data_IF_235619235689
#
_entry.id   IF_235619235689
#
_cell.length_a   1.000
_cell.length_b   1.000
_cell.length_c   1.000
_cell.angle_alpha   90.00
_cell.angle_beta   90.00
_cell.angle_gamma   90.00
#
_symmetry.space_group_name_H-M   'P 1'
#
loop_
_entity.id
_entity.type
_entity.pdbx_description
1 polymer ?
#
# COMPACT_ATOMS: atom_id res chain seq x y z
N UNK A 1 -9.74 -8.77 13.17
CA UNK A 1 -8.84 -9.68 13.06
C UNK A 1 -8.15 -9.31 11.47
N UNK A 2 -7.14 -8.86 11.24
CA UNK A 2 -6.40 -8.84 10.06
C UNK A 2 -6.45 -9.61 8.81
N UNK A 3 -7.39 -10.83 8.57
CA UNK A 3 -7.22 -11.72 7.33
C UNK A 3 -6.19 -11.40 6.39
N UNK A 4 -5.14 -12.06 6.90
CA UNK A 4 -3.90 -12.27 5.75
C UNK A 4 -4.80 -12.72 4.33
N UNK A 5 -4.49 -11.97 2.91
CA UNK A 5 -5.62 -12.67 1.83
C UNK A 5 -4.88 -13.65 1.32
N UNK A 6 -5.82 -14.81 1.01
CA UNK A 6 -5.70 -15.84 0.29
C UNK A 6 -4.66 -15.75 -1.04
N UNK A 7 -4.08 -16.77 -1.23
CA UNK A 7 -2.85 -16.81 -1.87
C UNK A 7 -3.28 -16.50 -3.68
N UNK A 8 -4.27 -16.88 -3.99
CA UNK A 8 -5.34 -16.15 -5.53
C UNK A 8 -5.07 -14.86 -5.33
N UNK A 9 -5.52 -14.02 -3.71
CA UNK A 9 -5.61 -12.67 -4.14
C UNK A 9 -4.67 -12.06 -4.34
N UNK A 10 -3.25 -12.67 -3.70
CA UNK A 10 -1.97 -12.18 -3.27
C UNK A 10 -1.31 -12.16 -4.77
N UNK A 11 -1.68 -13.06 -5.28
CA UNK A 11 -1.29 -12.84 -6.78
C UNK A 11 -2.00 -11.90 -7.71
N UNK A 12 -2.92 -11.92 -7.67
CA UNK A 12 -3.86 -10.89 -8.26
C UNK A 12 -3.33 -9.47 -7.64
N UNK A 13 -4.03 -9.45 -6.47
CA UNK A 13 -2.62 -7.88 -5.41
C UNK A 13 -1.52 -7.83 -6.54
N UNK A 14 -0.28 -8.91 -6.68
CA UNK A 14 0.69 -8.74 -7.06
C UNK A 14 0.54 -8.01 -8.86
N UNK A 15 0.06 -8.59 -9.29
CA UNK A 15 -0.05 -8.46 -11.14
C UNK A 15 -0.67 -7.10 -10.88
N UNK A 16 -1.76 -6.41 -10.42
CA UNK A 16 -1.76 -5.31 -10.41
C UNK A 16 -1.05 -3.80 -10.08
N UNK A 17 -0.11 -4.26 -9.07
CA UNK A 17 1.20 -3.46 -8.30
C UNK A 17 2.20 -3.41 -9.22
N UNK A 18 2.47 -4.34 -9.68
CA UNK A 18 3.17 -4.95 -11.15
C UNK A 18 2.54 -3.50 -12.19
N UNK A 19 1.37 -3.99 -12.56
CA UNK A 19 0.96 -2.79 -13.15
C UNK A 19 0.98 -1.53 -13.33
N UNK A 20 1.46 -0.92 -12.15
CA UNK A 20 1.23 0.35 -11.64
C UNK A 20 2.68 0.87 -11.17
N UNK A 21 3.69 -0.31 -11.62
CA UNK A 21 4.85 0.24 -11.10
C UNK A 21 5.73 -0.12 -9.85
N UNK A 22 4.63 -0.65 -9.27
CA UNK A 22 4.82 -0.86 -7.65
C UNK A 22 4.83 -2.42 -6.93
N UNK A 23 4.90 -2.49 -5.43
CA UNK A 23 4.76 -3.80 -4.70
C UNK A 23 3.52 -3.80 -3.96
N UNK A 24 3.39 -4.85 -3.36
CA UNK A 24 2.34 -4.82 -2.42
C UNK A 24 3.46 -4.25 -1.11
N UNK A 25 3.05 -3.67 -0.53
CA UNK A 25 4.04 -3.32 1.19
C UNK A 25 4.13 -4.31 2.16
N UNK A 26 4.92 -5.03 2.98
CA UNK A 26 4.46 -5.92 3.70
C UNK A 26 3.26 -5.75 4.92
N UNK A 27 2.91 -4.69 5.53
CA UNK A 27 1.99 -3.93 6.04
C UNK A 27 1.54 -3.37 5.90
N UNK A 28 0.43 -2.77 5.95
CA UNK A 28 -0.27 -1.23 5.94
C UNK A 28 -1.43 -1.46 6.81
N UNK A 29 -2.14 0.22 7.41
CA UNK A 29 -3.07 -0.11 8.10
C UNK A 29 -3.63 0.86 8.02
N UNK A 30 -5.44 1.78 7.64
CA UNK A 30 -6.03 2.94 7.03
C UNK A 30 -6.45 3.79 8.19
N UNK A 31 -6.15 5.02 8.36
CA UNK A 31 -6.56 5.70 9.34
C UNK A 31 -7.56 6.83 8.35
N UNK A 32 -8.46 6.85 9.11
CA UNK A 32 -9.65 7.84 8.49
C UNK A 32 -8.90 9.23 7.70
N UNK A 33 -7.64 9.56 8.07
CA UNK A 33 -7.07 10.69 7.50
C UNK A 33 -5.83 10.33 7.17
N UNK A 34 -4.97 9.22 7.10
CA UNK A 34 -3.28 8.52 7.41
C UNK A 34 -3.53 7.21 6.32
N UNK A 35 -2.14 7.00 6.07
CA UNK A 35 -2.37 5.46 5.59
C UNK A 35 -0.89 5.27 6.93
N UNK A 36 -0.46 4.53 7.60
CA UNK A 36 0.57 3.71 8.01
C UNK A 36 1.00 2.35 7.00
N UNK A 37 2.28 2.55 6.47
CA UNK A 37 2.74 1.38 5.75
C UNK A 37 4.02 1.18 6.13
N UNK A 38 4.64 -0.83 6.12
CA UNK A 38 5.66 -0.55 6.17
C UNK A 38 6.26 -0.88 4.96
N UNK A 39 7.17 -0.58 4.18
CA UNK A 39 7.54 -0.74 2.40
C UNK A 39 8.02 -2.39 2.69
N UNK A 40 7.40 -3.00 1.51
CA UNK A 40 7.50 -4.31 1.05
C UNK A 40 9.16 -4.32 0.60
N UNK A 41 9.91 -3.66 0.35
CA UNK A 41 11.59 -3.43 0.41
C UNK A 41 12.26 -3.65 1.84
N UNK A 42 12.18 -2.79 1.86
CA UNK A 42 13.46 -2.00 3.00
C UNK A 42 12.89 -1.79 4.24
N UNK A 43 11.57 -2.34 4.76
CA UNK A 43 10.48 -2.56 5.62
C UNK A 43 10.97 -1.68 6.75
N UNK A 44 11.46 -0.62 5.82
CA UNK A 44 10.55 0.75 6.97
C UNK A 44 9.29 1.41 7.32
N UNK A 45 9.10 1.71 8.25
CA UNK A 45 7.35 1.90 8.45
C UNK A 45 7.42 3.28 8.11
N UNK A 46 6.33 4.15 7.33
CA UNK A 46 6.07 5.06 7.53
C UNK A 46 4.41 5.78 7.09
N UNK A 47 4.53 6.83 7.94
CA UNK A 47 3.12 7.56 7.54
C UNK A 47 2.84 8.36 6.26
N UNK A 48 1.55 8.67 5.73
CA UNK A 48 1.07 9.54 4.66
C UNK A 48 -0.29 9.77 4.57
N UNK A 49 -0.62 11.36 4.42
CA UNK A 49 -1.84 11.64 4.08
C UNK A 49 -2.64 10.65 3.69
N UNK A 50 -4.04 10.13 4.05
CA UNK A 50 -4.48 9.26 2.77
C UNK A 50 -4.86 10.33 1.93
N UNK A 51 -4.81 9.78 0.46
CA UNK A 51 -5.45 10.46 -0.64
C UNK A 51 -7.16 10.03 -0.16
N UNK A 52 -8.14 11.00 -0.18
CA UNK A 52 -9.42 11.04 -0.68
C UNK A 52 -9.98 10.28 -1.58
N UNK A 53 -10.96 9.90 -2.12
CA UNK A 53 -11.36 9.30 -3.57
C UNK A 53 -10.40 8.89 -4.71
N UNK A 54 -9.02 8.29 -4.35
CA UNK A 54 -8.21 7.58 -4.88
C UNK A 54 -8.77 6.36 -5.09
N UNK A 55 -8.92 5.02 -5.81
CA UNK A 55 -8.49 3.89 -5.62
C UNK A 55 -7.27 3.51 -6.05
N UNK A 56 -6.57 2.47 -4.94
CA UNK A 56 -5.37 1.76 -4.75
C UNK A 56 -4.27 2.88 -4.72
N UNK A 57 -4.11 3.42 -3.74
CA UNK A 57 -3.34 4.45 -3.82
C UNK A 57 -1.55 3.89 -3.88
N UNK A 58 -0.55 4.66 -4.80
CA UNK A 58 0.79 4.20 -4.66
C UNK A 58 1.66 5.58 -3.88
N UNK A 59 2.20 5.18 -2.65
CA UNK A 59 2.96 5.55 -1.48
C UNK A 59 4.43 5.17 -1.92
N UNK A 60 4.86 6.46 -2.11
CA UNK A 60 6.87 6.49 -2.55
C UNK A 60 7.83 6.31 -0.97
N UNK A 61 7.94 5.15 -0.54
CA UNK A 61 9.28 4.77 0.65
C UNK A 61 9.69 6.71 0.63
N UNK A 62 9.77 6.80 2.00
CA UNK A 62 10.78 8.47 2.06
C UNK A 62 12.24 7.59 2.20
N UNK A 63 12.30 7.10 2.76
CA UNK A 63 13.81 6.51 2.78
C UNK A 63 14.73 7.20 1.66
N UNK A 64 15.59 7.74 2.12
CA UNK A 64 16.74 8.03 0.35
C UNK A 64 17.42 7.31 -0.50
N UNK A 65 17.55 5.61 0.96
CA UNK A 65 18.14 4.50 -0.11
C UNK A 65 16.97 3.68 -0.50
N UNK A 66 15.48 3.63 -0.57
CA UNK A 66 14.51 3.16 -0.55
C UNK A 66 13.76 4.50 -1.16
N UNK A 67 14.00 4.29 -2.60
CA UNK A 67 12.54 4.43 -3.48
C UNK A 67 11.60 3.84 -4.24
N UNK A 68 11.17 2.42 -3.28
CA UNK A 68 10.39 1.73 -3.70
C UNK A 68 8.65 2.08 -3.70
N UNK A 69 7.97 1.58 -4.75
CA UNK A 69 6.90 2.61 -4.41
C UNK A 69 5.57 1.17 -3.95
N UNK A 70 5.23 1.75 -3.02
CA UNK A 70 4.04 0.61 -2.58
C UNK A 70 3.03 0.79 -2.64
N UNK A 71 1.76 -0.08 -3.40
CA UNK A 71 0.67 0.02 -3.51
C UNK A 71 -0.36 -0.43 -2.43
N UNK A 72 -1.49 0.36 -2.36
CA UNK A 72 -2.58 0.13 -1.13
C UNK A 72 -3.52 -0.52 -1.84
N UNK A 73 -3.81 -1.45 -1.64
CA UNK A 73 -5.54 -2.52 -2.22
C UNK A 73 -6.71 -2.02 -1.60
N UNK A 74 -6.74 -0.75 -1.55
CA UNK A 74 -8.40 0.04 -0.50
C UNK A 74 -8.92 0.99 -1.63
N UNK A 75 -10.02 1.11 -1.58
CA UNK A 75 -11.08 1.44 -1.67
C UNK A 75 -11.46 2.41 -1.01
N UNK A 76 -11.82 3.59 -1.04
CA UNK A 76 -12.25 4.56 -0.22
C UNK A 76 -12.86 5.69 -0.68
N UNK A 77 -14.36 5.49 -0.57
CA UNK A 77 -15.55 6.24 -1.08
C UNK A 77 -16.06 6.90 0.59
N UNK A 78 -15.75 7.73 0.38
CA UNK A 78 -16.19 8.66 1.32
C UNK A 78 -17.66 9.15 1.03
N UNK A 79 -18.91 8.14 1.57
CA UNK A 79 -20.21 8.42 1.34
C UNK A 79 -20.42 9.62 3.11
#
# INVERSE_FOLDING_TARGET
>A
MVTKPSKEKLVEWQAKAAKKNAIIPEYFEVFPSKVHIICGTCKNSFKRTLILNRDEPVYVCPNSNCKARNWVPVYFDLK
#
